data_IF_697724863027
#
_entry.id   IF_697724863027
#
_cell.length_a   1.000
_cell.length_b   1.000
_cell.length_c   1.000
_cell.angle_alpha   90.00
_cell.angle_beta   90.00
_cell.angle_gamma   90.00
#
_symmetry.space_group_name_H-M   'P 1'
#
loop_
_entity.id
_entity.type
_entity.pdbx_description
1 polymer ?
#
# COMPACT_ATOMS: atom_id res chain seq x y z
N UNK A 1 -4.74 -1.19 21.95
CA UNK A 1 -5.17 0.90 21.13
C UNK A 1 -5.43 0.67 19.82
N UNK A 2 -7.10 0.63 19.40
CA UNK A 2 -7.59 0.45 18.38
C UNK A 2 -7.15 1.47 17.43
N UNK A 3 -6.65 1.07 16.10
CA UNK A 3 -6.10 1.64 15.28
C UNK A 3 -7.77 2.13 14.28
N UNK A 4 -7.81 3.07 14.61
CA UNK A 4 -9.09 4.12 13.80
C UNK A 4 -8.33 4.02 12.49
N UNK A 5 -7.86 3.47 11.75
CA UNK A 5 -7.04 3.17 10.56
C UNK A 5 -8.00 3.99 9.41
N UNK A 6 -7.99 5.52 9.61
CA UNK A 6 -8.88 6.16 8.53
C UNK A 6 -8.14 5.80 7.03
N UNK A 7 -9.43 5.00 6.73
CA UNK A 7 -9.09 4.30 5.26
C UNK A 7 -8.79 5.68 4.06
N UNK A 8 -9.59 6.45 4.58
CA UNK A 8 -10.10 8.05 3.86
C UNK A 8 -7.92 8.45 3.62
N UNK A 9 -7.45 8.59 4.61
CA UNK A 9 -5.98 8.86 4.79
C UNK A 9 -5.88 7.98 3.56
N UNK A 10 -5.74 7.25 3.57
CA UNK A 10 -5.10 6.20 1.87
C UNK A 10 -5.16 6.68 0.79
N UNK A 11 -6.83 6.99 0.56
CA UNK A 11 -7.39 7.76 -0.60
C UNK A 11 -6.87 8.98 -0.83
N UNK A 12 -6.66 9.97 0.11
CA UNK A 12 -6.16 10.90 -0.04
C UNK A 12 -5.04 11.36 -1.02
N UNK A 13 -4.39 10.48 -1.36
CA UNK A 13 -3.35 10.21 -2.57
C UNK A 13 -3.39 9.35 -3.19
N UNK A 14 -3.94 9.00 -4.87
CA UNK A 14 -3.84 7.57 -5.55
C UNK A 14 -2.40 7.23 -5.83
N UNK A 15 -1.73 7.87 -5.92
CA UNK A 15 -0.55 7.10 -6.27
C UNK A 15 0.11 6.15 -4.86
N UNK A 16 -0.11 6.67 -3.26
CA UNK A 16 -0.09 5.67 -2.05
C UNK A 16 -1.28 4.42 -2.46
N UNK A 17 -2.52 4.89 -2.68
CA UNK A 17 -2.95 3.84 -2.30
C UNK A 17 -3.41 2.52 -3.42
N UNK A 18 -2.90 3.19 -4.80
CA UNK A 18 -2.38 1.99 -5.73
C UNK A 18 -1.14 1.13 -5.94
N UNK A 19 -0.08 2.33 -5.30
CA UNK A 19 0.97 0.88 -4.51
C UNK A 19 0.26 0.06 -3.04
N UNK A 20 -0.36 0.35 -2.29
CA UNK A 20 -1.03 -0.24 -1.61
C UNK A 20 -1.65 -1.24 -1.77
N UNK A 21 -2.64 -1.45 -3.13
CA UNK A 21 -3.10 -2.63 -3.43
C UNK A 21 -2.27 -3.62 -4.43
N UNK A 22 -0.84 -2.56 -5.11
CA UNK A 22 -0.18 -3.33 -5.90
C UNK A 22 0.64 -4.42 -5.22
N UNK A 23 0.89 -3.78 -3.62
CA UNK A 23 1.40 -4.62 -2.81
C UNK A 23 0.56 -6.17 -2.14
N UNK A 24 -0.85 -5.51 -1.96
CA UNK A 24 -1.62 -6.48 -1.28
C UNK A 24 -1.93 -7.55 -2.28
N UNK A 25 -1.99 -7.46 -3.83
CA UNK A 25 -2.40 -7.99 -4.82
C UNK A 25 -1.42 -8.85 -5.07
N UNK A 26 -0.26 -8.45 -5.17
CA UNK A 26 1.22 -9.28 -5.89
C UNK A 26 1.98 -9.88 -4.62
N UNK A 27 1.66 -9.52 -3.66
CA UNK A 27 2.79 -9.77 -2.78
C UNK A 27 4.28 -8.96 -2.23
N UNK A 28 4.53 -9.44 -1.98
CA UNK A 28 6.11 -8.91 -1.40
C UNK A 28 6.55 -8.00 -2.61
N UNK A 29 6.96 -6.57 -2.92
CA UNK A 29 7.27 -6.01 -3.80
C UNK A 29 8.44 -4.93 -3.52
N UNK A 30 9.76 -5.04 -3.98
CA UNK A 30 11.12 -4.40 -4.12
C UNK A 30 10.49 -2.51 -4.25
N UNK A 31 11.18 -2.04 -3.81
CA UNK A 31 10.95 -0.02 -4.25
C UNK A 31 11.06 0.69 -5.74
N UNK A 32 11.68 -0.80 -6.07
CA UNK A 32 12.19 -0.17 -7.63
C UNK A 32 10.98 -0.59 -8.55
N UNK A 33 10.52 -2.17 -8.35
CA UNK A 33 9.23 -2.61 -9.07
C UNK A 33 7.83 -1.34 -8.71
N UNK A 34 8.04 -0.67 -6.85
CA UNK A 34 7.08 -0.02 -7.09
C UNK A 34 7.10 1.15 -7.50
N UNK A 35 8.51 1.69 -7.99
CA UNK A 35 8.55 3.09 -8.72
C UNK A 35 8.15 2.55 -10.34
N UNK A 36 8.76 1.79 -10.72
CA UNK A 36 8.47 1.56 -11.53
C UNK A 36 6.92 1.25 -12.29
N UNK A 37 5.78 0.79 -11.27
CA UNK A 37 4.65 0.75 -11.67
C UNK A 37 3.54 2.02 -11.28
N UNK A 38 4.57 3.02 -10.42
CA UNK A 38 3.93 4.53 -10.72
C UNK A 38 4.54 5.20 -11.77
N UNK A 39 5.51 4.59 -12.67
CA UNK A 39 5.65 5.71 -14.28
C UNK A 39 6.62 6.53 -13.79
N UNK A 40 6.84 7.11 -12.42
CA UNK A 40 7.16 7.90 -12.08
C UNK A 40 9.19 8.08 -11.96
N UNK A 41 9.99 8.88 -12.50
CA UNK A 41 11.49 9.04 -12.32
C UNK A 41 11.82 9.38 -11.19
N UNK A 42 10.97 10.10 -10.45
CA UNK A 42 11.05 10.59 -9.05
C UNK A 42 11.19 9.04 -7.47
N UNK A 43 12.34 9.03 -7.30
CA UNK A 43 12.19 8.11 -6.01
C UNK A 43 11.18 8.44 -4.60
N UNK A 44 11.62 10.02 -4.47
CA UNK A 44 11.17 10.27 -3.32
C UNK A 44 9.87 10.12 -3.22
N UNK A 45 9.16 10.30 -3.93
CA UNK A 45 7.46 9.94 -3.42
C UNK A 45 7.31 8.96 -3.39
N UNK A 46 7.63 7.86 -3.66
CA UNK A 46 7.73 6.22 -3.32
C UNK A 46 7.80 6.29 -2.52
N UNK A 47 9.65 6.33 -1.53
CA UNK A 47 9.66 6.43 -0.28
C UNK A 47 9.10 7.00 0.56
N UNK A 48 8.95 7.96 0.50
CA UNK A 48 7.44 8.58 1.31
C UNK A 48 6.51 7.30 1.73
N UNK A 49 5.77 7.37 0.59
CA UNK A 49 4.45 6.26 0.56
C UNK A 49 4.67 5.06 1.49
N UNK A 50 6.08 4.48 0.78
CA UNK A 50 6.32 3.55 1.73
C UNK A 50 6.43 3.59 3.08
N UNK A 51 7.28 4.29 3.56
CA UNK A 51 7.25 5.11 5.28
C UNK A 51 5.74 5.30 6.04
N UNK A 52 5.31 6.25 5.08
CA UNK A 52 4.16 6.17 5.68
C UNK A 52 3.29 5.12 5.88
N UNK A 53 2.97 4.21 5.12
CA UNK A 53 2.46 2.90 5.08
C UNK A 53 3.11 1.89 5.98
N UNK A 54 4.82 1.63 6.27
CA UNK A 54 5.06 0.84 7.28
C UNK A 54 5.10 1.49 8.62
N UNK A 55 5.22 2.86 9.23
CA UNK A 55 4.64 3.87 10.23
C UNK A 55 3.32 3.53 10.67
N UNK A 56 2.48 2.87 9.63
CA UNK A 56 0.94 2.52 10.08
C UNK A 56 0.81 1.03 10.24
N UNK A 57 1.67 0.52 10.05
CA UNK A 57 1.81 -0.86 10.07
C UNK A 57 0.80 -1.78 9.35
N UNK A 58 0.61 -0.93 8.07
CA UNK A 58 -0.34 -1.48 6.67
C UNK A 58 0.68 -2.47 5.52
N UNK A 59 1.64 -2.20 6.11
CA UNK A 59 3.06 -2.94 4.61
C UNK A 59 4.12 -3.35 6.57
N UNK A 60 4.97 -4.38 5.85
CA UNK A 60 6.53 -4.40 6.34
C UNK A 60 7.64 -4.70 5.53
N UNK A 61 8.65 -4.33 5.99
CA UNK A 61 9.85 -4.83 5.36
C UNK A 61 10.45 -6.34 5.20
N UNK A 62 10.45 -6.72 4.29
CA UNK A 62 11.04 -8.37 4.40
C UNK A 62 12.21 -8.39 3.31
N UNK A 63 13.22 -9.48 3.64
CA UNK A 63 14.23 -10.22 2.75
C UNK A 63 13.41 -9.76 0.92
N UNK A 64 12.45 -10.30 0.72
CA UNK A 64 11.83 -10.15 -0.69
C UNK A 64 11.37 -8.49 -1.12
N UNK A 65 10.93 -7.90 0.06
CA UNK A 65 10.46 -6.59 -0.33
C UNK A 65 9.35 -6.36 0.62
N UNK A 66 8.58 -4.92 0.11
CA UNK A 66 7.41 -4.89 0.94
C UNK A 66 6.06 -5.91 0.80
N UNK A 67 5.90 -6.23 1.87
CA UNK A 67 4.50 -7.05 2.28
C UNK A 67 3.07 -6.37 3.03
N UNK A 68 2.35 -7.11 2.62
CA UNK A 68 1.27 -6.49 3.76
C UNK A 68 1.08 -7.22 5.21
N UNK A 69 0.98 -6.29 6.15
CA UNK A 69 0.90 -7.25 7.44
C UNK A 69 -0.51 -7.45 7.41
N UNK A 70 -1.12 -8.35 8.75
CA UNK A 70 -2.52 -8.81 8.75
C UNK A 70 -3.01 -7.70 8.80
N UNK A 71 -2.56 -6.43 9.52
CA UNK A 71 -3.79 -4.68 9.73
C UNK A 71 -3.88 -4.86 8.34
N UNK A 72 -2.88 -4.30 7.31
CA UNK A 72 -2.54 -4.34 5.75
C UNK A 72 -4.09 -4.98 5.09
N UNK A 73 -3.67 -6.49 5.28
CA UNK A 73 -4.83 -7.34 4.78
C UNK A 73 -6.15 -6.38 4.86
N UNK A 74 -6.46 -6.86 6.01
CA UNK A 74 -7.79 -6.40 6.65
C UNK A 74 -8.67 -4.76 6.34
N UNK A 75 -7.42 -4.08 6.28
CA UNK A 75 -7.67 -2.63 5.69
C UNK A 75 -8.01 -2.94 3.75
N UNK A 76 -7.30 -3.36 2.73
CA UNK A 76 -7.25 -4.16 1.72
C UNK A 76 -8.65 -4.76 1.63
N UNK A 77 -8.85 -5.91 2.35
CA UNK A 77 -10.40 -6.23 2.12
C UNK A 77 -11.34 -4.89 2.64
N UNK A 78 -11.53 -4.58 3.36
CA UNK A 78 -12.12 -3.07 3.39
C UNK A 78 -12.31 -2.34 2.47
N UNK A 79 -11.02 -1.98 1.97
CA UNK A 79 -11.26 -1.28 0.35
C UNK A 79 -12.00 -1.85 -0.57
N UNK A 80 -11.79 -2.97 -0.65
CA UNK A 80 -12.37 -3.98 -1.61
C UNK A 80 -13.91 -3.71 -1.68
N UNK A 81 -14.23 -4.08 -0.34
CA UNK A 81 -15.96 -4.12 -0.21
C UNK A 81 -16.27 -3.10 -0.16
N UNK A 82 -15.90 -1.55 0.04
CA UNK A 82 -16.56 -0.47 -0.09
C UNK A 82 -15.99 0.23 -1.79
N UNK A 83 -15.19 -0.33 -2.79
CA UNK A 83 -14.79 0.08 -3.99
C UNK A 83 -15.25 -1.03 -4.80
N UNK A 84 -15.77 -1.68 -4.76
CA UNK A 84 -16.41 -2.71 -5.61
C UNK A 84 -15.48 -2.90 -6.58
N UNK A 85 -14.12 -3.13 -5.78
CA UNK A 85 -12.67 -3.99 -6.91
C UNK A 85 -12.96 -5.00 -6.92
N UNK A 86 -13.90 -5.58 -7.44
CA UNK A 86 -14.26 -6.53 -8.20
C UNK A 86 -13.90 -6.28 -9.85
N UNK A 87 -13.06 -6.90 -10.70
CA UNK A 87 -12.66 -7.45 -11.62
C UNK A 87 -12.08 -6.18 -12.47
N UNK A 88 -10.70 -6.04 -12.40
CA UNK A 88 -9.68 -5.99 -13.57
C UNK A 88 -8.70 -7.40 -13.68
#
# INVERSE_FOLDING_TARGET
MGVHQDIRWLKNNKDRADLFVLVAKRGPARVRELREFLGSDDWWPVKVHIKDMVDRALIEETEDGFKTTDSGEKVFESLKAVYDIESV
#
